data_IF_744659600731
#
_entry.id   IF_744659600731
#
_cell.length_a   1.000
_cell.length_b   1.000
_cell.length_c   1.000
_cell.angle_alpha   90.00
_cell.angle_beta   90.00
_cell.angle_gamma   90.00
#
_symmetry.space_group_name_H-M   'P 1'
#
loop_
_entity.id
_entity.type
_entity.pdbx_description
1 polymer ?
#
# COMPACT_ATOMS: atom_id res chain seq x y z
N UNK A 1 13.95 -19.04 16.76
CA UNK A 1 12.55 -19.03 17.56
C UNK A 1 11.21 -18.77 16.41
N UNK A 2 10.38 -19.93 16.33
CA UNK A 2 9.48 -20.19 15.68
C UNK A 2 8.21 -19.05 16.29
N UNK A 3 7.40 -18.36 15.52
CA UNK A 3 6.16 -17.68 15.88
C UNK A 3 4.70 -18.36 16.41
N UNK A 4 4.58 -18.35 17.91
CA UNK A 4 3.62 -19.41 17.86
C UNK A 4 2.04 -19.31 17.29
N UNK A 5 1.54 -19.58 16.82
CA UNK A 5 0.14 -19.90 16.91
C UNK A 5 -0.55 -18.65 17.69
N UNK A 6 -1.80 -17.63 16.93
CA UNK A 6 -2.31 -16.66 17.35
C UNK A 6 -2.75 -15.56 16.52
N UNK A 7 -3.42 -14.78 17.03
CA UNK A 7 -3.88 -13.51 16.50
C UNK A 7 -2.77 -12.54 16.81
N UNK A 8 -2.11 -11.71 15.45
CA UNK A 8 -1.39 -10.91 15.80
C UNK A 8 -2.03 -9.52 14.40
N UNK A 9 -1.90 -8.25 15.49
CA UNK A 9 -2.49 -6.98 15.16
C UNK A 9 -1.17 -6.04 14.59
N UNK A 10 -1.67 -5.77 13.20
CA UNK A 10 -1.06 -4.66 12.48
C UNK A 10 -1.32 -3.48 12.29
N UNK A 11 -0.82 -2.39 11.97
CA UNK A 11 -1.20 -0.93 11.57
C UNK A 11 -0.01 -0.23 11.82
N UNK A 12 -0.55 1.15 11.63
CA UNK A 12 0.90 2.32 11.32
C UNK A 12 1.42 2.52 13.11
N UNK A 13 0.66 1.92 13.57
CA UNK A 13 1.73 2.15 15.05
C UNK A 13 3.18 1.14 15.12
N UNK A 14 2.69 0.44 14.71
CA UNK A 14 3.75 -1.33 14.57
C UNK A 14 4.46 -1.56 12.88
N UNK A 15 3.79 -1.05 12.31
CA UNK A 15 3.89 -1.83 10.78
C UNK A 15 3.50 -0.14 9.65
N UNK A 16 4.60 -0.21 8.88
CA UNK A 16 4.43 0.25 7.41
C UNK A 16 3.96 -0.39 6.27
N UNK A 17 2.53 0.09 5.81
CA UNK A 17 1.45 0.01 4.59
C UNK A 17 2.43 0.62 3.29
N UNK A 18 3.29 -0.28 2.13
CA UNK A 18 3.41 1.10 1.23
C UNK A 18 2.69 0.08 0.08
N UNK A 19 2.66 0.62 -1.37
CA UNK A 19 2.10 0.39 -2.21
C UNK A 19 2.94 1.18 -3.47
N UNK A 20 4.14 0.18 -4.04
CA UNK A 20 4.66 0.42 -4.98
C UNK A 20 4.24 0.34 -6.29
N UNK A 21 4.13 1.13 -7.63
CA UNK A 21 3.86 1.03 -8.64
C UNK A 21 5.08 0.99 -9.32
N UNK A 22 4.56 0.75 -10.42
CA UNK A 22 5.66 0.55 -11.40
C UNK A 22 5.40 0.70 -13.22
N UNK A 23 6.14 0.75 -14.09
CA UNK A 23 5.25 1.54 -15.33
C UNK A 23 6.68 0.27 -16.25
N UNK A 24 5.82 0.00 -17.25
CA UNK A 24 5.94 -1.33 -18.17
C UNK A 24 5.60 -0.84 -19.45
N UNK A 25 6.29 -1.41 -20.90
CA UNK A 25 6.10 -0.93 -22.33
C UNK A 25 6.55 0.35 -22.23
N UNK A 26 6.43 0.96 -23.96
CA UNK A 26 6.88 2.50 -24.09
C UNK A 26 6.90 3.14 -23.31
N UNK A 27 6.18 3.91 -22.74
CA UNK A 27 5.93 4.67 -21.44
C UNK A 27 6.74 4.58 -20.32
N UNK A 28 7.84 3.47 -20.05
CA UNK A 28 8.40 3.27 -18.95
C UNK A 28 9.32 4.42 -18.77
N UNK A 29 9.63 5.24 -19.58
CA UNK A 29 10.47 6.38 -19.58
C UNK A 29 9.92 8.22 -19.31
N UNK A 30 8.71 7.86 -19.38
CA UNK A 30 7.94 9.23 -19.41
C UNK A 30 7.42 9.63 -18.06
N UNK A 31 6.80 8.03 -17.26
CA UNK A 31 6.32 8.58 -15.85
C UNK A 31 6.90 8.47 -14.84
N UNK A 32 6.85 8.07 -13.58
CA UNK A 32 7.53 8.02 -12.23
C UNK A 32 6.97 6.41 -11.64
N UNK A 33 8.04 5.49 -11.15
CA UNK A 33 7.22 4.80 -10.63
C UNK A 33 7.14 5.20 -8.75
N UNK A 34 6.19 4.93 -8.26
CA UNK A 34 5.53 5.30 -7.18
C UNK A 34 5.96 4.51 -5.96
N UNK A 35 6.80 4.89 -4.76
CA UNK A 35 6.42 4.18 -3.74
C UNK A 35 5.58 5.39 -2.56
N UNK A 36 4.25 4.71 -2.33
CA UNK A 36 3.13 5.46 -1.72
C UNK A 36 3.01 4.96 0.13
N UNK A 37 2.32 5.63 0.67
CA UNK A 37 2.56 4.78 1.80
C UNK A 37 0.95 5.24 2.25
N UNK A 38 0.52 3.84 2.70
CA UNK A 38 -0.88 4.31 3.83
C UNK A 38 -0.92 4.35 4.95
N UNK A 39 -1.57 5.48 5.17
CA UNK A 39 -1.24 6.05 6.62
C UNK A 39 -2.37 5.44 7.38
N UNK A 40 -3.64 5.26 6.93
CA UNK A 40 -4.80 4.62 7.48
C UNK A 40 -5.19 3.13 7.19
N UNK A 41 -5.07 2.14 7.99
CA UNK A 41 -4.81 0.95 7.65
C UNK A 41 -4.87 0.20 9.10
N UNK A 42 -5.47 -1.18 8.87
CA UNK A 42 -4.97 -2.40 9.95
C UNK A 42 -5.06 -3.93 9.58
N UNK A 43 -4.21 -4.35 10.28
CA UNK A 43 -4.44 -5.75 9.40
C UNK A 43 -4.12 -7.16 10.71
N UNK A 44 -4.75 -7.90 10.32
CA UNK A 44 -4.57 -9.29 11.42
C UNK A 44 -4.04 -9.91 10.47
N UNK A 45 -2.96 -10.92 11.64
CA UNK A 45 -2.78 -11.99 10.85
C UNK A 45 -2.86 -13.15 11.94
N UNK A 46 -4.50 -14.11 11.52
CA UNK A 46 -4.12 -15.21 12.32
C UNK A 46 -3.09 -16.16 11.89
N UNK A 47 -2.43 -16.94 12.46
CA UNK A 47 -1.17 -17.93 12.18
C UNK A 47 -1.56 -19.35 13.19
N UNK A 48 -2.02 -19.92 12.47
CA UNK A 48 -2.36 -21.11 12.67
C UNK A 48 -1.46 -22.31 13.31
N UNK A 49 -1.70 -23.66 13.30
CA UNK A 49 -0.33 -24.43 13.29
C UNK A 49 0.38 -24.75 12.42
N UNK A 50 -0.48 -24.96 11.66
CA UNK A 50 0.27 -25.09 9.81
C UNK A 50 0.55 -23.85 9.09
N UNK A 51 1.17 -23.79 8.15
CA UNK A 51 0.83 -22.32 7.19
C UNK A 51 -0.62 -21.69 6.56
N UNK A 52 -1.15 -23.60 6.00
CA UNK A 52 -2.33 -23.55 5.32
C UNK A 52 -3.60 -23.00 6.18
N UNK A 53 -3.18 -23.18 7.39
CA UNK A 53 -4.51 -22.86 8.25
C UNK A 53 -4.13 -21.47 8.38
N UNK A 54 -3.10 -20.14 8.15
CA UNK A 54 -3.15 -18.96 8.23
C UNK A 54 -3.99 -18.51 7.38
N UNK A 55 -4.33 -16.97 8.35
CA UNK A 55 -4.86 -16.11 7.39
C UNK A 55 -4.40 -14.68 7.38
N UNK A 56 -4.40 -13.70 6.73
CA UNK A 56 -4.28 -12.67 6.66
C UNK A 56 -5.39 -11.78 6.28
N UNK A 57 -6.16 -10.61 7.12
CA UNK A 57 -6.79 -9.87 6.59
C UNK A 57 -6.17 -8.12 6.64
N UNK A 58 -6.48 -7.40 5.48
CA UNK A 58 -6.06 -5.99 5.40
C UNK A 58 -6.85 -5.16 5.13
N UNK A 59 -7.31 -4.14 5.98
CA UNK A 59 -8.43 -2.87 5.41
C UNK A 59 -7.63 -1.42 5.55
N UNK A 60 -7.58 -1.18 4.45
CA UNK A 60 -6.77 0.26 4.31
C UNK A 60 -7.99 1.33 3.95
N UNK A 61 -7.72 2.41 3.97
CA UNK A 61 -8.71 4.26 3.65
C UNK A 61 -7.90 4.12 2.70
N UNK A 62 -8.52 4.13 1.52
CA UNK A 62 -7.90 4.51 -0.32
C UNK A 62 -7.76 6.29 0.28
N UNK A 63 -8.41 6.61 1.20
CA UNK A 63 -8.26 8.36 1.43
C UNK A 63 -6.90 8.88 2.23
N UNK A 64 -5.91 7.93 2.72
CA UNK A 64 -5.16 8.05 3.52
C UNK A 64 -3.61 8.03 2.64
N UNK A 65 -3.68 7.65 1.52
CA UNK A 65 -2.55 7.33 0.58
C UNK A 65 -1.56 8.55 0.42
N UNK A 66 -0.45 8.71 1.01
CA UNK A 66 0.49 9.68 0.52
C UNK A 66 2.23 9.24 -0.12
N UNK A 67 2.17 9.95 -1.63
CA UNK A 67 3.51 9.71 -2.11
C UNK A 67 4.93 9.86 -0.98
N UNK A 68 5.52 8.63 -0.91
CA UNK A 68 6.38 9.12 -0.58
C UNK A 68 8.21 9.34 -1.23
N UNK A 69 7.85 8.71 -2.51
CA UNK A 69 9.01 8.84 -3.28
C UNK A 69 8.50 8.53 -4.37
N UNK A 70 9.24 9.14 -5.63
CA UNK A 70 8.93 8.15 -7.02
C UNK A 70 10.43 8.96 -7.93
N UNK A 71 10.36 7.43 -8.86
CA UNK A 71 11.91 7.43 -9.56
C UNK A 71 11.54 7.38 -10.55
N UNK A 72 12.48 7.63 -11.75
CA UNK A 72 12.04 7.62 -12.92
C UNK A 72 11.62 8.66 -13.22
N UNK A 73 11.07 9.32 -14.41
CA UNK A 73 10.66 10.23 -14.85
C UNK A 73 11.69 11.10 -15.47
N UNK A 74 11.14 12.24 -16.15
CA UNK A 74 11.79 13.22 -16.77
C UNK A 74 12.80 14.59 -16.08
N UNK A 75 11.99 14.52 -14.82
CA UNK A 75 11.88 15.38 -13.79
C UNK A 75 11.73 14.64 -12.35
N UNK A 76 12.30 15.66 -11.43
CA UNK A 76 11.99 14.93 -10.16
C UNK A 76 10.73 15.43 -9.65
N UNK A 77 9.98 14.30 -8.72
CA UNK A 77 9.12 14.77 -8.08
C UNK A 77 9.25 15.96 -6.87
N UNK A 78 8.79 16.87 -6.82
CA UNK A 78 8.77 17.94 -5.99
C UNK A 78 7.63 17.69 -5.48
N UNK A 79 7.16 18.63 -4.17
CA UNK A 79 5.88 18.05 -2.75
C UNK A 79 4.76 18.17 -3.52
N UNK A 80 4.54 19.67 -4.60
CA UNK A 80 3.49 20.25 -5.45
C UNK A 80 2.92 18.59 -6.60
N UNK A 81 3.53 18.05 -6.88
CA UNK A 81 3.35 16.72 -7.44
C UNK A 81 2.39 15.66 -7.04
N UNK A 82 3.50 15.73 -6.18
CA UNK A 82 3.44 14.19 -4.84
C UNK A 82 1.61 15.02 -4.37
N UNK A 83 1.77 15.80 -3.61
CA UNK A 83 0.16 16.72 -3.59
C UNK A 83 -1.29 16.46 -4.56
N UNK A 84 -0.47 16.40 -6.36
CA UNK A 84 -1.54 16.61 -7.17
C UNK A 84 -1.64 14.90 -7.33
N UNK A 85 -0.52 14.49 -7.59
CA UNK A 85 -0.83 12.78 -7.53
C UNK A 85 -1.84 12.05 -6.42
N UNK A 86 -1.77 12.33 -5.22
CA UNK A 86 -2.62 12.31 -4.12
C UNK A 86 -4.07 12.84 -4.46
N UNK A 87 -4.25 13.88 -4.89
CA UNK A 87 -5.70 14.55 -5.66
C UNK A 87 -6.23 14.10 -6.22
N UNK A 88 -5.71 13.20 -7.33
CA UNK A 88 -6.14 12.49 -8.97
C UNK A 88 -6.23 11.39 -7.91
N UNK A 89 -4.92 10.30 -7.07
CA UNK A 89 -5.84 8.93 -6.43
C UNK A 89 -7.00 9.30 -6.00
N UNK A 90 -7.52 9.95 -4.86
CA UNK A 90 -8.63 10.42 -4.39
C UNK A 90 -9.81 10.73 -5.34
N UNK A 91 -9.88 11.30 -6.43
CA UNK A 91 -11.14 11.99 -7.08
C UNK A 91 -11.12 11.32 -8.26
N UNK A 92 -9.65 10.86 -8.58
CA UNK A 92 -10.27 10.05 -10.34
C UNK A 92 -10.21 8.37 -9.90
N UNK A 93 -8.99 7.65 -9.57
CA UNK A 93 -8.39 6.72 -9.30
C UNK A 93 -9.62 5.67 -8.10
N UNK A 94 -9.42 6.03 -7.63
CA UNK A 94 -9.53 4.94 -5.97
C UNK A 94 -10.89 6.13 -5.32
N UNK A 95 -11.25 7.14 -5.81
CA UNK A 95 -12.04 7.57 -4.92
C UNK A 95 -12.70 7.95 -3.50
N UNK A 96 -11.03 7.90 -2.84
CA UNK A 96 -11.53 7.45 -1.52
C UNK A 96 -11.84 5.75 -0.65
N UNK A 97 -12.27 5.26 -1.82
CA UNK A 97 -12.75 4.27 -1.46
C UNK A 97 -12.06 3.43 -0.12
N UNK A 98 -12.46 2.32 0.75
CA UNK A 98 -11.77 0.97 0.91
C UNK A 98 -11.03 0.43 0.39
N UNK A 99 -9.65 -0.28 0.28
CA UNK A 99 -8.96 -1.14 0.04
C UNK A 99 -9.46 -2.37 0.83
N UNK A 100 -9.52 -3.63 0.01
CA UNK A 100 -9.35 -4.65 1.03
C UNK A 100 -9.21 -5.98 0.47
N UNK A 101 -7.58 -6.67 1.59
CA UNK A 101 -7.36 -8.14 1.12
C UNK A 101 -7.77 -8.77 2.29
N UNK A 102 -7.80 -9.82 1.38
CA UNK A 102 -8.41 -11.14 2.07
C UNK A 102 -7.40 -12.41 1.50
N UNK A 103 -6.70 -12.93 2.58
CA UNK A 103 -5.79 -14.43 2.01
C UNK A 103 -6.78 -15.46 1.09
N UNK A 104 -6.72 -16.00 0.39
CA UNK A 104 -7.33 -17.14 -0.17
C UNK A 104 -6.32 -18.50 0.38
N UNK A 105 -6.93 -19.31 0.62
CA UNK A 105 -5.94 -21.07 1.08
C UNK A 105 -5.91 -21.43 -0.50
#
# INVERSE_FOLDING_TARGET
>A
MPIPPGAYSFGPHNATLLVNTGRAGAAAKAGHDLVIEVRSWSGTLELGEAPEDSRVTVDADGGSLTVRAGTGGIQALGEDDKAGIKQTIDDEVLKRSAVQFRSSS
#
